data_IF_269151163402
#
_entry.id   IF_269151163402
#
_cell.length_a   1.000
_cell.length_b   1.000
_cell.length_c   1.000
_cell.angle_alpha   90.00
_cell.angle_beta   90.00
_cell.angle_gamma   90.00
#
_symmetry.space_group_name_H-M   'P 1'
#
loop_
_entity.id
_entity.type
_entity.pdbx_description
1 polymer ?
#
# COMPACT_ATOMS: atom_id res chain seq x y z
N UNK A 1 -3.27 6.91 -18.68
CA UNK A 1 -2.91 5.33 -17.50
C UNK A 1 -4.11 4.99 -16.66
N UNK A 2 -4.38 4.21 -16.74
CA UNK A 2 -5.68 3.91 -15.80
C UNK A 2 -5.09 3.44 -13.91
N UNK A 3 -5.96 4.17 -13.34
CA UNK A 3 -4.94 4.21 -11.89
C UNK A 3 -6.17 3.15 -10.96
N UNK A 4 -6.42 1.75 -11.42
CA UNK A 4 -7.67 0.98 -11.11
C UNK A 4 -6.70 -0.02 -10.34
N UNK A 5 -5.26 -0.52 -10.62
CA UNK A 5 -4.35 -0.87 -9.93
C UNK A 5 -4.05 -1.05 -8.61
N UNK A 6 -4.33 -2.10 -7.66
CA UNK A 6 -3.72 -1.85 -6.17
C UNK A 6 -2.52 -2.49 -5.98
N UNK A 7 -1.72 -1.72 -5.97
CA UNK A 7 -0.13 -1.84 -5.69
C UNK A 7 0.54 -2.52 -4.38
N UNK A 8 0.81 -3.84 -4.19
CA UNK A 8 0.80 -4.78 -2.89
C UNK A 8 2.42 -4.47 -2.11
N UNK A 9 2.91 -4.25 -1.16
CA UNK A 9 4.33 -3.51 -1.05
C UNK A 9 4.57 -4.24 0.55
N UNK A 10 4.70 -5.88 0.02
CA UNK A 10 5.03 -7.08 1.53
C UNK A 10 6.18 -8.04 1.34
N UNK A 11 6.52 -7.77 2.14
CA UNK A 11 7.91 -8.87 2.23
C UNK A 11 7.95 -10.16 2.81
N UNK A 12 6.76 -10.47 3.83
CA UNK A 12 6.16 -11.56 3.80
C UNK A 12 5.19 -12.30 2.71
N UNK A 13 6.39 -13.48 2.42
CA UNK A 13 5.25 -14.46 1.39
C UNK A 13 4.30 -15.00 1.84
N UNK A 14 4.62 -15.14 2.94
CA UNK A 14 2.87 -16.17 3.19
C UNK A 14 2.41 -14.65 3.22
N UNK A 15 1.79 -14.16 3.64
CA UNK A 15 0.82 -12.85 3.59
C UNK A 15 0.59 -12.16 2.50
N UNK A 16 1.82 -11.92 1.79
CA UNK A 16 1.56 -11.68 0.58
C UNK A 16 1.02 -12.63 -0.48
N UNK A 17 0.54 -14.11 -0.22
CA UNK A 17 0.34 -14.64 -0.97
C UNK A 17 -1.31 -14.93 -0.60
N UNK A 18 -1.38 -14.48 1.08
CA UNK A 18 -3.36 -14.37 0.79
C UNK A 18 -3.32 -13.25 0.42
N UNK A 19 -2.57 -12.17 0.54
CA UNK A 19 -3.17 -10.91 -0.02
C UNK A 19 -3.71 -11.04 -1.46
N UNK A 20 -2.47 -11.81 -2.32
CA UNK A 20 -2.93 -12.01 -4.14
C UNK A 20 -4.44 -12.64 -4.03
N UNK A 21 -4.10 -13.74 -3.50
CA UNK A 21 -5.91 -14.71 -3.47
C UNK A 21 -6.64 -13.90 -2.73
N UNK A 22 -6.73 -13.18 -2.05
CA UNK A 22 -8.21 -12.17 -1.46
C UNK A 22 -8.12 -11.25 -2.96
N UNK A 23 -7.44 -10.78 -3.39
CA UNK A 23 -7.61 -9.40 -4.88
C UNK A 23 -7.95 -10.33 -5.92
N UNK A 24 -7.44 -11.50 -5.83
CA UNK A 24 -7.85 -12.40 -7.13
C UNK A 24 -9.72 -12.80 -7.19
N UNK A 25 -9.49 -13.38 -5.97
CA UNK A 25 -11.52 -13.66 -5.72
C UNK A 25 -12.09 -12.81 -6.08
N UNK A 26 -12.18 -11.61 -5.46
CA UNK A 26 -12.76 -10.20 -5.67
C UNK A 26 -12.67 -9.97 -6.55
N UNK A 27 -11.74 -10.18 -8.17
CA UNK A 27 -11.52 -9.86 -8.65
C UNK A 27 -10.70 -8.07 -9.30
N UNK A 28 -10.04 -7.83 -8.51
CA UNK A 28 -9.46 -6.58 -7.70
C UNK A 28 -8.24 -6.70 -8.55
N UNK A 29 -7.59 -5.72 -9.66
CA UNK A 29 -6.70 -5.55 -10.50
C UNK A 29 -5.33 -5.41 -9.52
N UNK A 30 -4.32 -5.96 -9.70
CA UNK A 30 -3.54 -5.80 -8.43
C UNK A 30 -1.98 -6.10 -8.89
N UNK A 31 -0.67 -5.59 -8.39
CA UNK A 31 0.23 -6.27 -8.76
C UNK A 31 1.11 -6.17 -7.43
N UNK A 32 1.88 -7.36 -6.81
CA UNK A 32 2.57 -7.42 -5.61
C UNK A 32 3.93 -7.68 -5.74
N UNK A 33 4.75 -7.52 -5.10
CA UNK A 33 6.08 -6.95 -5.02
C UNK A 33 6.21 -7.15 -3.59
N UNK A 34 7.89 -7.88 -3.03
CA UNK A 34 8.05 -8.01 -2.10
C UNK A 34 9.37 -6.68 -1.12
N UNK A 35 9.39 -6.19 -2.05
CA UNK A 35 10.84 -4.81 -1.23
C UNK A 35 10.21 -3.71 -2.61
N UNK A 36 11.04 -2.35 -1.90
CA UNK A 36 10.95 -1.42 -2.32
C UNK A 36 11.71 -1.45 -3.63
N UNK A 37 12.80 -1.40 -4.56
CA UNK A 37 13.22 -2.11 -5.34
C UNK A 37 12.02 -2.15 -6.61
N UNK A 38 11.66 -3.51 -6.08
CA UNK A 38 10.25 -4.16 -7.17
C UNK A 38 9.48 -2.72 -7.49
N UNK A 39 8.88 -2.50 -6.55
CA UNK A 39 8.21 -0.95 -6.07
C UNK A 39 8.14 0.50 -7.23
N UNK A 40 9.43 0.09 -6.94
CA UNK A 40 10.36 0.97 -8.01
C UNK A 40 10.15 1.18 -9.14
N UNK A 41 10.67 -0.15 -9.36
CA UNK A 41 10.86 -0.72 -11.16
C UNK A 41 9.23 -0.40 -11.75
N UNK A 42 8.65 -1.17 -10.97
CA UNK A 42 7.03 -1.00 -11.41
C UNK A 42 5.97 0.42 -11.38
N UNK A 43 6.99 1.01 -10.85
CA UNK A 43 6.18 2.99 -10.28
C UNK A 43 7.05 3.72 -11.61
N UNK A 44 8.30 3.26 -12.18
CA UNK A 44 8.69 3.64 -13.47
C UNK A 44 6.99 3.52 -14.73
N UNK A 45 6.77 2.75 -15.11
CA UNK A 45 5.62 2.38 -15.23
C UNK A 45 4.23 2.55 -15.54
N UNK A 46 3.59 2.70 -14.17
CA UNK A 46 2.33 2.68 -14.33
C UNK A 46 2.06 2.96 -12.58
N UNK A 47 0.98 3.80 -12.60
CA UNK A 47 0.17 4.46 -11.49
C UNK A 47 -0.65 3.59 -10.99
N UNK A 48 -0.76 3.33 -9.48
CA UNK A 48 -1.26 2.73 -8.77
C UNK A 48 -2.56 3.73 -8.17
N UNK A 49 -3.87 3.15 -8.05
CA UNK A 49 -4.72 4.47 -7.38
C UNK A 49 -4.90 3.99 -5.92
N UNK A 50 -4.36 2.90 -5.32
CA UNK A 50 -4.35 2.18 -4.09
C UNK A 50 -3.06 1.80 -3.80
N UNK A 51 -2.25 2.03 -2.80
CA UNK A 51 -0.93 0.86 -2.16
C UNK A 51 -1.66 0.76 -1.19
N UNK A 52 -1.16 -0.79 -0.94
CA UNK A 52 -1.36 -1.34 0.41
C UNK A 52 0.76 -1.50 0.90
N UNK A 53 0.98 -0.89 1.75
CA UNK A 53 2.19 -1.08 2.07
C UNK A 53 2.78 -1.67 3.73
N UNK A 54 3.57 -2.41 3.81
CA UNK A 54 4.05 -2.88 5.16
C UNK A 54 5.03 -1.87 5.40
N UNK A 55 4.78 -1.34 7.49
CA UNK A 55 5.79 -0.27 7.75
C UNK A 55 7.02 -1.06 7.66
N UNK A 56 6.84 -2.20 7.79
CA UNK A 56 8.35 -2.57 7.99
C UNK A 56 9.09 -3.29 6.63
N UNK A 57 9.85 -2.75 5.88
CA UNK A 57 10.67 -3.14 4.55
C UNK A 57 11.71 -3.77 4.55
N UNK A 58 12.53 -4.60 3.98
CA UNK A 58 13.97 -5.59 4.37
C UNK A 58 14.91 -4.44 4.38
N UNK A 59 15.16 -2.96 3.78
CA UNK A 59 16.03 -2.09 3.32
C UNK A 59 15.89 -0.99 4.15
N UNK A 60 14.00 -0.70 4.06
CA UNK A 60 13.90 0.72 4.28
C UNK A 60 12.50 0.74 4.85
N UNK A 61 12.08 1.56 5.81
CA UNK A 61 10.72 1.44 6.48
C UNK A 61 9.78 1.58 5.43
N UNK A 62 8.70 1.45 5.28
CA UNK A 62 7.51 1.96 4.58
C UNK A 62 7.11 3.19 4.52
N UNK A 63 7.24 3.88 5.62
CA UNK A 63 7.40 5.44 5.31
C UNK A 63 8.02 6.13 4.46
N UNK A 64 9.51 6.07 4.79
CA UNK A 64 10.47 6.33 4.59
C UNK A 64 10.70 5.77 2.54
N UNK A 65 10.21 5.02 2.84
CA UNK A 65 9.94 4.72 0.68
C UNK A 65 8.73 5.40 0.02
N UNK A 66 7.77 5.39 0.98
CA UNK A 66 6.56 6.15 0.29
C UNK A 66 7.11 7.31 0.30
N UNK A 67 7.64 8.17 1.12
CA UNK A 67 7.98 9.73 0.90
C UNK A 67 9.56 9.81 -0.58
N UNK A 68 9.50 8.90 -0.09
CA UNK A 68 10.86 8.48 -1.57
C UNK A 68 10.07 8.74 -3.22
N UNK A 69 8.84 8.73 -2.94
CA UNK A 69 8.20 8.61 -4.38
C UNK A 69 6.97 9.33 -4.14
N UNK A 70 6.81 10.46 -2.81
CA UNK A 70 6.13 11.07 -2.51
C UNK A 70 5.60 11.85 -3.49
N UNK A 71 6.32 12.40 -4.70
CA UNK A 71 5.57 13.37 -5.64
C UNK A 71 4.74 13.18 -6.62
N UNK A 72 5.45 11.50 -7.18
CA UNK A 72 4.02 11.17 -8.03
C UNK A 72 2.84 10.98 -7.39
N UNK A 73 3.04 10.63 -6.30
CA UNK A 73 1.94 9.62 -5.43
C UNK A 73 0.75 10.88 -5.11
N UNK A 74 1.46 11.89 -4.93
CA UNK A 74 0.79 13.54 -4.26
C UNK A 74 0.03 13.76 -6.13
N UNK A 75 0.51 13.85 -7.57
CA UNK A 75 0.53 14.43 -7.95
C UNK A 75 -0.82 13.82 -8.82
N UNK A 76 -0.65 12.04 -8.71
CA UNK A 76 -1.99 11.17 -9.04
C UNK A 76 -2.92 11.33 -8.20
N UNK A 77 -3.04 11.51 -6.52
CA UNK A 77 -4.00 11.05 -5.78
C UNK A 77 -4.19 10.00 -5.40
N UNK A 78 -2.80 9.20 -5.11
CA UNK A 78 -2.64 7.72 -4.80
C UNK A 78 -3.26 7.51 -3.34
N UNK A 79 -4.05 6.51 -3.22
CA UNK A 79 -4.54 6.42 -1.69
C UNK A 79 -3.42 5.37 -1.35
N UNK A 80 -3.15 5.54 -0.04
CA UNK A 80 -2.57 4.66 0.71
C UNK A 80 -2.86 4.15 2.15
N UNK A 81 -2.94 2.61 2.35
CA UNK A 81 -3.32 1.82 3.51
C UNK A 81 -2.09 1.32 3.83
N UNK A 82 -1.67 1.52 5.07
CA UNK A 82 -0.41 1.31 5.67
C UNK A 82 -0.98 -0.29 6.56
N UNK A 83 0.62 -1.02 6.65
CA UNK A 83 0.30 -2.37 7.86
C UNK A 83 0.66 -2.01 8.73
N UNK A 84 0.46 -2.05 9.85
CA UNK A 84 1.76 -1.71 11.20
C UNK A 84 0.69 -3.01 12.29
N UNK A 85 2.09 -3.29 13.00
CA UNK A 85 1.85 -3.62 14.18
C UNK A 85 1.34 -2.60 15.07
N UNK A 86 2.20 -1.34 14.93
CA UNK A 86 2.04 -0.17 16.37
C UNK A 86 1.41 1.25 15.85
N UNK A 87 0.40 0.95 16.24
CA UNK A 87 -0.55 2.39 15.46
C UNK A 87 0.45 4.10 15.67
N UNK A 88 0.84 3.61 17.18
CA UNK A 88 1.34 4.82 17.71
C UNK A 88 2.60 5.70 17.14
N UNK A 89 3.32 4.50 17.10
CA UNK A 89 4.67 5.18 15.98
C UNK A 89 4.48 5.07 14.69
N UNK A 90 3.29 4.29 14.19
CA UNK A 90 2.98 4.48 12.57
C UNK A 90 2.83 5.99 12.83
N UNK A 91 1.79 6.22 13.21
CA UNK A 91 1.15 8.06 13.73
C UNK A 91 2.47 9.16 13.91
N UNK A 92 3.34 8.82 14.61
CA UNK A 92 4.30 9.41 14.94
C UNK A 92 5.34 10.00 13.97
N UNK A 93 5.95 8.54 12.75
CA UNK A 93 6.28 8.54 11.47
C UNK A 93 5.59 9.39 10.68
N UNK A 94 4.39 9.54 10.48
CA UNK A 94 3.24 10.26 9.52
C UNK A 94 3.45 11.48 9.75
N UNK A 95 3.42 12.10 10.89
CA UNK A 95 3.07 13.36 11.33
C UNK A 95 4.02 14.41 10.55
N UNK A 96 3.26 15.40 9.68
CA UNK A 96 4.37 16.21 8.83
C UNK A 96 5.44 15.50 8.22
N UNK A 97 4.60 14.59 7.74
CA UNK A 97 5.49 13.41 6.25
C UNK A 97 4.98 14.26 5.14
N UNK A 98 5.15 13.98 3.89
CA UNK A 98 4.33 14.34 2.38
C UNK A 98 3.49 13.39 2.13
N UNK A 99 3.23 12.02 2.55
CA UNK A 99 2.25 11.32 2.40
C UNK A 99 1.22 11.10 3.35
N UNK A 100 1.37 12.13 3.95
CA UNK A 100 0.19 11.79 5.32
C UNK A 100 -0.99 12.14 4.75
N UNK A 101 -1.31 13.08 3.84
CA UNK A 101 -2.70 13.44 3.53
C UNK A 101 -2.91 12.16 2.27
N UNK A 102 -2.46 11.31 2.13
CA UNK A 102 -2.80 10.49 1.07
C UNK A 102 -2.86 9.05 1.99
N UNK A 103 -2.60 8.51 3.69
CA UNK A 103 -3.36 7.39 4.07
C UNK A 103 -4.19 7.78 4.50
N UNK A 104 -5.26 6.72 3.80
CA UNK A 104 -6.82 6.55 4.56
C UNK A 104 -6.72 5.72 5.57
N UNK A 105 -5.57 4.69 6.06
CA UNK A 105 -6.05 4.01 6.50
C UNK A 105 -4.70 3.53 6.95
N UNK A 106 -4.95 2.72 8.73
CA UNK A 106 -3.94 2.07 9.42
C UNK A 106 -4.22 0.84 9.93
N UNK A 107 -3.95 -0.56 8.89
CA UNK A 107 -4.56 -1.76 9.58
C UNK A 107 -3.58 -2.47 10.25
N UNK A 108 -4.26 -2.51 11.24
CA UNK A 108 -3.28 -3.33 12.34
C UNK A 108 -3.11 -4.83 12.18
N UNK A 109 -1.83 -5.07 12.20
CA UNK A 109 -1.15 -6.52 12.05
C UNK A 109 -1.91 -7.44 13.27
N UNK A 110 -2.25 -8.57 13.46
CA UNK A 110 -2.98 -9.52 12.64
C UNK A 110 -4.48 -8.47 12.07
N UNK A 111 -4.90 -8.89 10.93
CA UNK A 111 -6.14 -8.31 10.44
C UNK A 111 -6.87 -9.61 10.21
N UNK A 112 -8.46 -9.24 9.40
CA UNK A 112 -9.42 -10.26 9.14
C UNK A 112 -9.28 -9.67 7.66
N UNK A 113 -9.56 -10.97 6.99
CA UNK A 113 -9.31 -10.67 5.50
C UNK A 113 -10.62 -10.23 4.76
N UNK A 114 -11.66 -10.06 5.48
CA UNK A 114 -12.59 -9.31 5.20
C UNK A 114 -12.60 -7.82 5.55
N UNK A 115 -11.72 -7.31 6.75
CA UNK A 115 -11.60 -6.29 7.11
C UNK A 115 -10.85 -5.75 6.02
N UNK A 116 -9.40 -6.05 5.34
CA UNK A 116 -8.66 -5.48 4.66
C UNK A 116 -9.61 -5.55 2.81
N UNK A 117 -10.25 -6.30 2.76
CA UNK A 117 -10.95 -6.41 1.60
C UNK A 117 -12.22 -5.27 1.14
N UNK A 118 -12.91 -4.86 2.63
CA UNK A 118 -13.72 -3.72 2.57
C UNK A 118 -12.84 -2.34 2.88
N UNK A 119 -11.76 -2.39 3.04
CA UNK A 119 -10.82 -1.22 2.78
C UNK A 119 -10.34 -0.90 1.65
N UNK A 120 -9.99 -2.15 0.64
CA UNK A 120 -9.59 -1.85 -0.51
C UNK A 120 -10.65 -1.48 -1.37
N UNK A 121 -11.93 -1.99 -1.23
CA UNK A 121 -13.04 -1.95 -1.92
C UNK A 121 -13.92 -0.06 -1.98
N UNK A 122 -13.49 0.59 -0.66
CA UNK A 122 -13.69 1.03 -0.09
C UNK A 122 -13.07 2.48 -1.20
N UNK A 123 -11.80 2.30 -0.59
CA UNK A 123 -10.38 3.51 -1.34
C UNK A 123 -10.10 3.17 -2.80
N UNK A 124 -10.47 2.04 -3.23
CA UNK A 124 -9.44 1.61 -4.54
C UNK A 124 -10.25 2.75 -5.58
N UNK A 125 -9.93 3.58 -6.51
CA UNK A 125 -10.39 4.13 -7.47
C UNK A 125 -11.44 3.38 -8.64
N UNK A 126 -12.69 3.37 -8.85
CA UNK A 126 -13.10 3.21 -9.69
C UNK A 126 -12.72 2.88 -11.20
N UNK A 127 -12.85 2.00 -11.78
CA UNK A 127 -12.32 1.62 -12.81
C UNK A 127 -13.18 2.36 -14.34
#
# INVERSE_FOLDING_TARGET
MSKDTVLVVEDDQLLREVIEDLLHIHKIKFKTVGDSSEANDWLEEYIPGLIICDLFLPTVSGIQWLNSVSEGLVANKSSIILLSADHERTHEMLVGSPIQSLVKHQLKKPFKNDELVRLIRFFRPNS
#
